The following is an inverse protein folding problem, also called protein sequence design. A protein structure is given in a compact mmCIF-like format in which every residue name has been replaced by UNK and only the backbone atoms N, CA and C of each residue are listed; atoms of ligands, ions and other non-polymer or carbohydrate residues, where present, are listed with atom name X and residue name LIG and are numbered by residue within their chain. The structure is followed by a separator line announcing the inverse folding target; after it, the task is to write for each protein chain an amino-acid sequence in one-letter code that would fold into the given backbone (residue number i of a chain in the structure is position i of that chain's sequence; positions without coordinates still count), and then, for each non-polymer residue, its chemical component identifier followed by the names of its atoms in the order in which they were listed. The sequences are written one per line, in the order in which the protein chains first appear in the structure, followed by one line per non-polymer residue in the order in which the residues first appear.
data_IF_526156158017
#
_entry.id   IF_526156158017
#
_cell.length_a   1.000
_cell.length_b   1.000
_cell.length_c   1.000
_cell.angle_alpha   90.00
_cell.angle_beta   90.00
_cell.angle_gamma   90.00
#
_symmetry.space_group_name_H-M   'P 1'
#
loop_
_entity.id
_entity.type
_entity.pdbx_description
1 polymer ?
#
# COMPACT_ATOMS: atom_id res chain seq x y z
N UNK A 1 22.76 37.89 24.66
CA UNK A 1 24.27 37.50 23.95
C UNK A 1 25.34 37.27 24.96
N UNK A 2 25.82 36.21 25.08
CA UNK A 2 27.04 36.62 26.88
C UNK A 2 28.01 36.57 26.17
N UNK A 3 29.19 37.74 26.24
CA UNK A 3 30.62 37.63 25.87
C UNK A 3 31.42 36.42 26.58
N UNK A 4 30.56 35.64 27.43
CA UNK A 4 31.95 35.29 28.60
C UNK A 4 31.90 33.77 28.11
N UNK A 5 31.14 33.60 27.31
CA UNK A 5 31.53 32.34 26.71
C UNK A 5 32.29 31.45 25.53
N UNK A 6 33.02 33.23 25.18
CA UNK A 6 33.73 32.67 23.84
C UNK A 6 35.41 32.45 24.08
N UNK A 7 35.68 31.89 24.82
CA UNK A 7 37.53 31.15 25.20
C UNK A 7 36.90 30.02 24.44
N UNK A 8 37.38 29.36 23.58
CA UNK A 8 37.66 27.81 23.13
C UNK A 8 37.00 26.33 23.66
N UNK A 9 35.90 25.90 22.87
CA UNK A 9 35.64 25.05 23.22
C UNK A 9 35.72 24.39 22.33
N UNK A 10 35.52 24.68 20.89
CA UNK A 10 36.37 23.90 19.91
C UNK A 10 37.30 24.54 18.90
N UNK A 11 38.46 23.94 18.41
CA UNK A 11 39.03 24.74 17.43
C UNK A 11 38.55 25.06 16.38
N UNK A 12 37.70 24.02 15.93
CA UNK A 12 37.16 24.48 14.20
C UNK A 12 35.16 24.20 14.59
N UNK A 13 34.42 25.27 15.13
CA UNK A 13 33.33 24.68 15.68
C UNK A 13 32.44 24.95 14.31
N UNK A 14 32.96 24.73 12.82
CA UNK A 14 32.47 24.70 11.59
C UNK A 14 32.08 23.27 11.48
N UNK A 15 33.57 22.39 11.59
CA UNK A 15 33.59 20.92 12.02
C UNK A 15 32.44 19.97 12.81
N UNK A 16 32.87 20.51 14.17
CA UNK A 16 32.15 20.45 15.03
C UNK A 16 30.30 19.72 14.78
N UNK A 17 30.46 21.38 14.07
CA UNK A 17 28.93 21.24 14.13
C UNK A 17 28.33 20.38 12.48
N UNK A 18 29.13 20.25 11.32
CA UNK A 18 29.37 19.40 10.57
C UNK A 18 29.00 18.03 10.74
N UNK A 19 29.89 17.88 11.84
CA UNK A 19 29.77 16.63 12.47
C UNK A 19 28.34 15.59 13.58
N UNK A 20 28.35 16.59 13.70
CA UNK A 20 26.69 16.34 14.70
C UNK A 20 25.66 17.04 13.79
N UNK A 21 25.49 17.65 12.80
CA UNK A 21 24.66 17.62 11.95
C UNK A 21 24.65 16.06 11.01
N UNK A 22 25.89 15.37 10.83
CA UNK A 22 25.89 14.49 10.17
C UNK A 22 25.02 13.48 10.69
N UNK A 23 25.46 13.02 12.34
CA UNK A 23 25.38 12.00 13.29
C UNK A 23 23.76 12.16 13.21
N UNK A 24 23.20 13.49 13.48
CA UNK A 24 21.57 13.72 13.67
C UNK A 24 21.10 12.89 12.83
N UNK A 25 21.41 14.07 11.36
CA UNK A 25 20.90 13.29 9.84
C UNK A 25 20.75 12.26 10.05
N UNK A 26 21.81 11.03 10.30
CA UNK A 26 21.79 9.51 10.05
C UNK A 26 20.95 8.83 11.19
N UNK A 27 20.70 9.50 12.36
CA UNK A 27 20.16 9.16 13.50
C UNK A 27 18.60 9.02 12.95
N UNK A 28 18.09 10.58 12.62
CA UNK A 28 17.01 10.47 12.67
C UNK A 28 16.61 9.61 11.38
N UNK A 29 17.34 9.68 10.15
CA UNK A 29 16.67 8.81 8.50
C UNK A 29 17.05 7.31 9.42
N UNK A 30 17.55 7.10 10.56
CA UNK A 30 17.71 5.52 10.40
C UNK A 30 16.41 5.10 11.58
N UNK A 31 15.24 6.28 12.30
CA UNK A 31 14.19 5.93 12.63
C UNK A 31 13.28 6.05 11.64
N UNK A 32 13.04 6.65 10.73
CA UNK A 32 11.81 6.45 10.08
C UNK A 32 11.76 5.89 8.59
N UNK A 33 10.96 5.29 7.72
CA UNK A 33 10.29 4.50 6.69
C UNK A 33 10.90 5.13 5.20
N UNK A 34 11.87 4.82 4.56
CA UNK A 34 11.96 5.28 3.47
C UNK A 34 10.32 6.48 3.19
N UNK A 35 9.41 5.98 2.28
CA UNK A 35 8.40 6.57 2.71
C UNK A 35 7.77 7.74 3.29
N UNK A 36 8.50 7.93 4.35
CA UNK A 36 7.96 8.69 5.48
C UNK A 36 9.19 10.17 5.01
N UNK A 37 10.34 9.70 4.54
CA UNK A 37 11.46 10.53 4.61
C UNK A 37 10.84 11.26 2.87
N UNK A 38 10.23 10.38 2.05
CA UNK A 38 9.89 11.33 0.90
C UNK A 38 8.50 11.68 0.33
N UNK A 39 7.52 11.98 1.71
CA UNK A 39 6.63 12.30 1.80
C UNK A 39 6.09 13.57 2.97
N UNK A 40 7.36 13.06 3.94
CA UNK A 40 7.27 13.90 4.96
C UNK A 40 8.65 15.18 5.43
N UNK A 41 9.21 15.70 4.15
CA UNK A 41 10.36 15.99 4.15
C UNK A 41 10.62 17.53 5.16
N UNK A 42 9.13 18.23 5.11
CA UNK A 42 9.42 19.36 6.12
C UNK A 42 9.32 18.69 7.32
N UNK A 43 8.44 18.13 7.66
CA UNK A 43 8.91 17.53 8.99
C UNK A 43 10.29 17.17 9.34
N UNK A 44 10.73 16.03 8.92
CA UNK A 44 11.65 16.00 8.99
C UNK A 44 12.78 16.77 9.37
N UNK A 45 12.90 17.69 8.63
CA UNK A 45 13.86 18.89 8.37
C UNK A 45 13.71 19.65 9.83
N UNK A 46 12.09 20.11 10.25
CA UNK A 46 12.03 20.68 11.79
C UNK A 46 12.42 20.35 12.57
N UNK A 47 12.36 19.10 12.80
CA UNK A 47 12.75 17.92 13.50
C UNK A 47 14.32 17.78 13.80
N UNK A 48 15.13 17.76 12.74
CA UNK A 48 16.25 17.80 12.33
C UNK A 48 17.24 19.06 12.76
N UNK A 49 16.19 20.41 12.29
CA UNK A 49 16.66 21.44 13.25
C UNK A 49 16.45 21.81 14.34
N UNK A 50 15.77 21.84 14.96
CA UNK A 50 15.23 21.63 16.64
C UNK A 50 16.28 20.34 17.09
N UNK A 51 16.69 19.67 16.81
CA UNK A 51 17.76 18.92 17.81
C UNK A 51 18.88 19.65 17.30
N UNK A 52 19.54 19.75 16.16
CA UNK A 52 20.89 20.56 15.71
C UNK A 52 20.88 21.89 16.80
N UNK A 53 19.68 23.01 16.66
CA UNK A 53 19.43 24.12 17.05
C UNK A 53 20.15 24.21 18.67
N UNK A 54 19.44 23.07 19.48
CA UNK A 54 19.09 22.52 20.73
C UNK A 54 20.74 22.34 21.43
N UNK A 55 21.36 21.58 20.44
CA UNK A 55 22.82 20.94 20.60
C UNK A 55 23.75 21.81 20.25
N UNK A 56 23.84 23.03 19.11
CA UNK A 56 24.65 24.33 19.05
C UNK A 56 24.44 25.48 19.93
N UNK A 57 23.45 25.72 20.39
CA UNK A 57 23.19 26.64 21.82
C UNK A 57 24.66 26.64 22.25
N UNK A 58 25.17 25.56 23.24
CA UNK A 58 25.81 24.97 23.83
C UNK A 58 27.00 25.83 23.44
N UNK A 59 28.01 26.13 21.84
CA UNK A 59 28.24 26.61 21.24
C UNK A 59 28.26 28.05 21.10
N UNK A 60 27.02 28.86 21.35
CA UNK A 60 26.39 29.98 20.71
C UNK A 60 26.02 30.31 19.77
N UNK A 61 25.65 28.92 18.72
CA UNK A 61 25.33 28.95 17.22
C UNK A 61 23.52 28.50 17.14
N UNK A 62 22.98 29.21 16.61
CA UNK A 62 21.84 29.88 16.15
C UNK A 62 21.78 28.92 14.85
N UNK A 63 20.59 27.84 14.69
CA UNK A 63 20.28 27.47 13.49
C UNK A 63 19.26 27.96 13.08
N UNK A 64 18.96 28.32 11.58
CA UNK A 64 17.83 28.80 11.24
C UNK A 64 17.16 28.09 10.16
N UNK A 65 17.90 27.39 9.74
CA UNK A 65 16.87 26.24 8.27
C UNK A 65 17.79 25.07 8.66
N UNK A 66 16.94 24.24 8.36
CA UNK A 66 18.09 23.09 7.90
C UNK A 66 16.99 22.78 6.75
N UNK A 67 17.61 22.20 5.63
CA UNK A 67 17.01 21.21 4.61
C UNK A 67 17.76 20.21 3.90
N UNK A 68 16.99 18.40 3.62
CA UNK A 68 17.33 17.96 3.34
C UNK A 68 17.46 18.08 2.07
N UNK A 69 18.82 17.81 1.07
CA UNK A 69 19.19 18.20 -0.31
C UNK A 69 18.97 16.44 -0.83
N UNK A 70 19.84 15.46 -0.81
CA UNK A 70 20.63 14.53 -0.99
C UNK A 70 21.05 13.54 -0.48
N UNK A 71 19.87 12.07 -0.18
CA UNK A 71 20.61 11.09 0.57
C UNK A 71 20.90 10.62 0.13
N UNK A 72 22.24 10.21 0.05
CA UNK A 72 23.23 9.25 -0.83
C UNK A 72 22.83 8.05 0.00
N UNK A 73 21.81 7.13 -0.28
CA UNK A 73 21.84 5.97 0.09
C UNK A 73 22.72 5.05 -0.33
N UNK A 74 23.50 4.05 0.70
CA UNK A 74 24.42 2.97 0.05
C UNK A 74 23.62 2.15 -0.79
N UNK A 75 23.81 1.45 -1.57
CA UNK A 75 23.41 0.55 -2.88
C UNK A 75 22.63 -0.68 -1.52
N UNK A 76 23.24 -1.10 -1.02
CA UNK A 76 23.37 -2.67 -0.28
C UNK A 76 21.86 -1.91 0.98
N UNK A 77 21.91 -0.82 1.36
CA UNK A 77 20.55 -0.52 2.04
C UNK A 77 19.10 -0.32 1.18
N UNK A 78 19.30 0.59 -0.21
CA UNK A 78 18.35 0.53 -1.34
C UNK A 78 17.70 -0.68 -1.77
N UNK A 79 18.75 -1.65 -1.88
CA UNK A 79 18.33 -3.15 -1.73
C UNK A 79 17.85 -3.72 -1.01
N UNK A 80 17.79 -3.65 0.61
CA UNK A 80 17.00 -3.88 1.17
C UNK A 80 16.16 -3.47 1.31
N UNK A 81 15.81 -2.22 1.72
CA UNK A 81 14.43 -1.27 1.38
C UNK A 81 13.47 -1.85 0.41
N UNK A 82 14.47 -1.95 -0.77
CA UNK A 82 13.36 -2.55 -2.24
C UNK A 82 12.97 -3.69 -1.45
N UNK A 83 13.50 -4.78 -1.50
CA UNK A 83 13.07 -6.09 -0.74
C UNK A 83 11.87 -6.47 0.15
N UNK A 84 12.34 -5.25 1.04
CA UNK A 84 11.11 -5.07 2.08
C UNK A 84 9.83 -4.81 1.71
N UNK A 85 9.97 -3.32 0.92
CA UNK A 85 8.62 -2.67 0.02
C UNK A 85 7.97 -3.30 -0.82
N UNK A 86 8.63 -4.56 -1.39
CA UNK A 86 7.71 -5.46 -2.63
C UNK A 86 7.20 -6.64 -1.45
N UNK A 87 7.83 -6.82 -0.75
CA UNK A 87 7.17 -7.78 0.13
C UNK A 87 5.31 -7.35 0.95
N UNK A 88 6.01 -6.21 1.68
CA UNK A 88 4.43 -5.55 2.00
C UNK A 88 3.90 -5.20 0.73
N UNK A 89 4.08 -4.59 0.03
CA UNK A 89 2.83 -4.56 -1.11
C UNK A 89 2.84 -6.13 -1.71
N UNK A 90 3.07 -6.92 -1.38
CA UNK A 90 3.02 -8.19 -2.29
C UNK A 90 2.03 -8.75 -1.45
N UNK A 91 2.19 -8.71 0.42
CA UNK A 91 1.33 -9.11 1.52
C UNK A 91 0.10 -8.24 1.58
N UNK A 92 0.08 -6.81 0.85
CA UNK A 92 -1.42 -5.67 0.82
C UNK A 92 -2.09 -6.17 -0.20
N UNK A 93 -1.29 -6.54 -1.34
CA UNK A 93 -2.25 -7.24 -2.53
C UNK A 93 -2.92 -8.59 -2.38
N UNK A 94 -2.07 -9.12 -1.64
CA UNK A 94 -2.94 -10.61 -1.22
C UNK A 94 -3.88 -10.64 -0.04
N UNK A 95 -3.90 -9.40 1.11
CA UNK A 95 -5.04 -9.09 2.31
C UNK A 95 -6.26 -8.28 0.83
N UNK A 96 -5.88 -7.82 0.27
CA UNK A 96 -7.22 -6.85 0.02
C UNK A 96 -7.72 -7.46 -1.58
N UNK A 97 -7.30 -8.76 -2.12
CA UNK A 97 -7.59 -9.84 -3.36
C UNK A 97 -8.91 -10.38 -2.41
N UNK A 98 -8.16 -11.43 -1.24
CA UNK A 98 -8.79 -11.75 -0.19
C UNK A 98 -9.97 -11.41 0.37
N UNK A 99 -9.81 -10.01 0.41
CA UNK A 99 -11.30 -9.21 1.29
C UNK A 99 -11.95 -8.96 0.11
N UNK A 100 -12.05 -8.89 -1.33
CA UNK A 100 -12.26 -8.52 -2.46
C UNK A 100 -13.25 -9.78 -2.82
N UNK A 101 -12.56 -11.23 -2.60
CA UNK A 101 -13.14 -12.11 -2.95
C UNK A 101 -14.14 -12.63 -1.94
N UNK A 102 -13.78 -12.60 -0.45
CA UNK A 102 -15.07 -12.75 0.53
C UNK A 102 -16.06 -11.94 -0.15
N UNK A 103 -16.34 -10.20 0.02
CA UNK A 103 -17.11 -9.42 -0.12
C UNK A 103 -17.83 -10.08 -2.00
N UNK A 104 -16.88 -10.41 -2.75
CA UNK A 104 -17.93 -11.08 -3.81
C UNK A 104 -18.64 -12.32 -3.77
N UNK A 105 -17.98 -13.55 -3.03
CA UNK A 105 -18.73 -14.54 -2.61
C UNK A 105 -19.95 -13.86 -1.90
N UNK A 106 -20.10 -13.76 -0.82
CA UNK A 106 -21.18 -13.40 -0.01
C UNK A 106 -22.28 -12.24 -1.05
N UNK A 107 -22.29 -11.47 -1.75
CA UNK A 107 -23.02 -10.62 -2.71
C UNK A 107 -23.80 -11.83 -3.63
N UNK A 108 -22.93 -12.72 -4.04
CA UNK A 108 -23.50 -14.22 -5.18
C UNK A 108 -24.05 -15.20 -4.03
N UNK A 109 -23.57 -15.08 -2.60
CA UNK A 109 -24.61 -15.75 -2.12
C UNK A 109 -25.90 -15.15 -1.35
N UNK A 110 -25.92 -14.06 -1.31
CA UNK A 110 -27.38 -12.98 -1.38
C UNK A 110 -27.95 -12.99 -2.70
N UNK A 111 -27.17 -12.89 -3.58
CA UNK A 111 -28.17 -13.13 -5.25
C UNK A 111 -28.85 -14.14 -5.34
N UNK A 112 -28.14 -15.48 -5.21
CA UNK A 112 -28.85 -16.41 -4.97
C UNK A 112 -29.65 -17.06 -4.31
N UNK A 113 -29.35 -16.71 -2.66
CA UNK A 113 -30.96 -16.79 -1.82
C UNK A 113 -32.02 -16.03 -2.80
N UNK A 114 -32.06 -14.58 -3.11
CA UNK A 114 -33.06 -14.17 -3.55
C UNK A 114 -33.57 -14.72 -5.06
N UNK A 115 -32.67 -15.14 -5.60
CA UNK A 115 -33.09 -15.87 -6.62
C UNK A 115 -33.83 -17.04 -6.84
N UNK A 116 -33.61 -18.43 -5.40
CA UNK A 116 -34.35 -19.08 -4.66
C UNK A 116 -35.50 -18.79 -4.43
N UNK A 117 -36.10 -17.72 -4.03
CA UNK A 117 -36.75 -17.33 -3.26
C UNK A 117 -38.55 -17.77 -4.44
N UNK A 118 -37.81 -17.17 -5.57
CA UNK A 118 -38.91 -17.16 -6.56
C UNK A 118 -38.06 -18.06 -8.07
N UNK A 119 -39.20 -19.74 -8.16
CA UNK A 119 -38.08 -19.95 -9.12
C UNK A 119 -38.48 -19.78 -10.64
N UNK A 120 -39.29 -18.70 -10.72
CA UNK A 120 -39.39 -17.84 -12.65
C UNK A 120 -38.10 -17.25 -12.40
N UNK A 121 -37.83 -16.10 -11.30
CA UNK A 121 -36.37 -15.46 -11.22
C UNK A 121 -34.97 -16.28 -11.69
N UNK A 122 -34.74 -17.96 -11.32
CA UNK A 122 -33.94 -18.73 -12.06
C UNK A 122 -33.93 -18.91 -13.59
N UNK A 123 -35.37 -18.98 -14.18
CA UNK A 123 -35.59 -18.98 -15.42
C UNK A 123 -35.31 -17.80 -16.18
N UNK A 124 -35.50 -16.34 -15.69
CA UNK A 124 -35.23 -15.45 -16.36
C UNK A 124 -33.46 -14.76 -16.49
N UNK A 125 -33.18 -15.37 -15.37
CA UNK A 125 -31.20 -15.48 -15.09
C UNK A 125 -30.64 -16.45 -16.28
N UNK A 126 -31.41 -17.70 -16.66
CA UNK A 126 -30.96 -18.40 -17.52
C UNK A 126 -31.22 -17.48 -19.07
N UNK A 127 -32.36 -17.07 -18.88
CA UNK A 127 -32.84 -16.35 -20.58
C UNK A 127 -31.71 -15.15 -20.60
N UNK A 128 -31.58 -14.67 -19.54
CA UNK A 128 -30.00 -13.29 -19.53
C UNK A 128 -28.79 -13.98 -20.45
N UNK A 129 -28.24 -14.70 -19.44
CA UNK A 129 -27.06 -15.63 -19.93
C UNK A 129 -27.21 -16.41 -21.28
N UNK A 130 -28.59 -16.69 -21.29
CA UNK A 130 -28.51 -17.22 -23.11
C UNK A 130 -28.69 -15.69 -24.01
N UNK A 131 -29.01 -14.98 -23.99
CA UNK A 131 -28.63 -13.93 -24.50
C UNK A 131 -27.31 -12.93 -24.77
N UNK A 132 -26.22 -13.24 -23.56
CA UNK A 132 -24.95 -12.61 -23.54
C UNK A 132 -24.16 -13.81 -24.39
N UNK A 133 -24.43 -15.19 -23.93
CA UNK A 133 -24.18 -16.21 -25.34
C UNK A 133 -24.05 -16.24 -26.21
N UNK A 134 -25.04 -15.79 -26.58
CA UNK A 134 -25.70 -15.20 -27.97
C UNK A 134 -25.19 -13.85 -28.85
N UNK A 135 -24.69 -12.66 -27.87
CA UNK A 135 -24.25 -11.83 -28.27
C UNK A 135 -22.35 -11.52 -28.84
N UNK A 136 -22.21 -12.40 -27.63
CA UNK A 136 -20.55 -13.51 -28.12
C UNK A 136 -20.44 -14.46 -29.02
N UNK A 137 -20.13 -13.79 -30.69
CA UNK A 137 -19.53 -14.74 -31.88
C UNK A 137 -19.13 -16.29 -31.40
N UNK A 138 -19.84 -17.10 -30.40
CA UNK A 138 -19.01 -18.57 -30.08
C UNK A 138 -19.53 -19.45 -30.73
N UNK A 139 -18.63 -20.14 -31.51
CA UNK A 139 -19.76 -21.04 -32.22
C UNK A 139 -20.15 -22.66 -31.68
N UNK A 140 -18.98 -22.85 -30.39
CA UNK A 140 -19.36 -24.13 -29.57
C UNK A 140 -20.50 -23.52 -28.30
N UNK A 141 -21.71 -23.89 -28.29
CA UNK A 141 -22.63 -23.37 -27.26
C UNK A 141 -22.93 -24.74 -26.16
N UNK A 142 -22.12 -25.36 -25.12
CA UNK A 142 -22.50 -26.16 -24.28
C UNK A 142 -23.40 -25.83 -23.44
N UNK A 143 -24.37 -26.45 -23.17
CA UNK A 143 -25.44 -26.80 -23.09
C UNK A 143 -25.83 -27.41 -21.48
N UNK A 144 -25.71 -27.02 -20.55
CA UNK A 144 -25.99 -27.58 -19.21
C UNK A 144 -27.64 -27.92 -19.05
N UNK A 145 -28.40 -28.80 -19.74
CA UNK A 145 -29.76 -29.20 -19.54
C UNK A 145 -29.96 -29.81 -18.13
N UNK A 146 -31.01 -28.68 -17.50
CA UNK A 146 -31.08 -29.67 -16.01
C UNK A 146 -31.72 -31.21 -15.76
N UNK A 147 -31.44 -32.13 -15.36
CA UNK A 147 -32.31 -33.57 -15.36
C UNK A 147 -33.70 -33.95 -15.48
N UNK A 148 -34.46 -32.82 -14.75
CA UNK A 148 -35.78 -32.84 -14.97
C UNK A 148 -36.26 -32.91 -15.93
N UNK A 149 -35.94 -32.37 -17.61
CA UNK A 149 -36.25 -32.04 -19.20
C UNK A 149 -36.22 -33.41 -19.43
N UNK A 150 -35.16 -33.44 -18.95
CA UNK A 150 -34.36 -35.44 -19.86
C UNK A 150 -35.45 -36.25 -19.48
N UNK A 151 -35.48 -36.22 -17.99
CA UNK A 151 -36.98 -37.13 -17.41
C UNK A 151 -37.69 -37.15 -18.33
N UNK A 152 -38.55 -36.14 -18.41
CA UNK A 152 -39.41 -35.50 -19.02
C UNK A 152 -39.73 -36.29 -20.64
N UNK A 153 -38.54 -35.93 -21.64
CA UNK A 153 -38.33 -36.55 -22.52
C UNK A 153 -37.91 -37.86 -22.71
N UNK A 154 -37.54 -38.49 -21.68
CA UNK A 154 -37.81 -40.28 -21.59
C UNK A 154 -38.65 -40.89 -21.22
N UNK A 155 -39.54 -40.45 -20.42
CA UNK A 155 -40.80 -40.94 -20.19
C UNK A 155 -41.77 -40.41 -21.35
N UNK A 156 -41.61 -39.59 -22.69
CA UNK A 156 -42.68 -39.57 -23.69
C UNK A 156 -41.87 -40.21 -24.85
N UNK A 157 -40.89 -40.93 -24.18
CA UNK A 157 -40.27 -42.32 -25.15
C UNK A 157 -40.63 -43.82 -25.36
N UNK A 158 -40.98 -44.14 -23.67
CA UNK A 158 -41.38 -44.84 -23.40
C UNK A 158 -42.91 -45.52 -23.07
N UNK A 159 -43.93 -44.22 -23.94
CA UNK A 159 -44.92 -44.70 -24.04
C UNK A 159 -45.95 -44.32 -25.59
#
# INVERSE_FOLDING_TARGET
VDPEKCIIQVEDYYEATSQLAQTTLRSVLGQHELDEMLSEREKLSKDIQTILDAATDAWGIKVINVEIKHVDLDESMVRAIARQAEAERERRAKVINAEGELQAADKLKEAALILSEQPQSIQLRYMQTLLDLAGDRTSTVVFPMPMNFLDALRKKLES
#
